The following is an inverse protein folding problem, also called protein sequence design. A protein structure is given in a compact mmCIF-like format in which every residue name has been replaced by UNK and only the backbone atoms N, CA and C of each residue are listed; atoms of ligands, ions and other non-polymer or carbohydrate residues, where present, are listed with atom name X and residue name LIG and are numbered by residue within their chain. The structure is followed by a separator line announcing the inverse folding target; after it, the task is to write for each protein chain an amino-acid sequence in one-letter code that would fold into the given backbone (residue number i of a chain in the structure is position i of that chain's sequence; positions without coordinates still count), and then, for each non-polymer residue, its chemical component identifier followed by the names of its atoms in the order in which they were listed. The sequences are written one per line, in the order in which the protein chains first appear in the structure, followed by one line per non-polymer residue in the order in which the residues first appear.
data_IF_172308327259
#
_entry.id   IF_172308327259
#
_cell.length_a   1.000
_cell.length_b   1.000
_cell.length_c   1.000
_cell.angle_alpha   90.00
_cell.angle_beta   90.00
_cell.angle_gamma   90.00
#
_symmetry.space_group_name_H-M   'P 1'
#
loop_
_entity.id
_entity.type
_entity.pdbx_description
1 polymer ?
#
# COMPACT_ATOMS: atom_id res chain seq x y z
N UNK A 1 19.10 10.91 -5.09
CA UNK A 1 19.29 9.75 -5.68
C UNK A 1 18.64 8.96 -4.12
N UNK A 2 17.27 9.31 -4.11
CA UNK A 2 16.25 9.00 -3.58
C UNK A 2 16.13 7.62 -3.10
N UNK A 3 16.47 6.85 -2.10
CA UNK A 3 16.51 5.23 -1.59
C UNK A 3 17.24 4.43 -3.17
N UNK A 4 18.76 3.91 -3.45
CA UNK A 4 18.77 2.90 -4.03
C UNK A 4 18.04 1.78 -3.89
N UNK A 5 16.94 1.59 -4.52
CA UNK A 5 16.42 0.21 -4.62
C UNK A 5 17.10 -0.65 -4.90
N UNK A 6 17.99 -0.92 -3.55
CA UNK A 6 18.36 -2.09 -4.27
C UNK A 6 17.85 -3.87 -3.68
N UNK A 7 16.60 -3.54 -5.16
CA UNK A 7 15.88 -5.18 -4.84
C UNK A 7 17.03 -6.20 -5.67
N UNK A 8 16.73 -7.13 -5.21
CA UNK A 8 17.09 -8.23 -5.47
C UNK A 8 16.97 -8.69 -7.04
N UNK A 9 15.78 -8.51 -7.45
CA UNK A 9 15.48 -8.48 -8.74
C UNK A 9 16.16 -7.93 -9.62
N UNK A 10 16.10 -7.96 -10.99
CA UNK A 10 16.80 -7.32 -12.02
C UNK A 10 16.99 -5.62 -12.10
N UNK A 11 17.59 -5.58 -12.58
CA UNK A 11 17.74 -4.18 -13.05
C UNK A 11 16.58 -3.34 -13.66
N UNK A 12 16.00 -1.86 -13.06
CA UNK A 12 14.62 -1.98 -13.48
C UNK A 12 14.38 -1.87 -15.52
N UNK A 13 15.17 -1.73 -16.37
CA UNK A 13 14.77 -1.92 -17.62
C UNK A 13 14.77 -3.33 -18.18
N UNK A 14 15.80 -4.01 -17.35
CA UNK A 14 15.49 -5.44 -18.25
C UNK A 14 14.23 -5.84 -17.26
N UNK A 15 13.86 -5.60 -15.44
CA UNK A 15 12.60 -6.00 -14.73
C UNK A 15 11.27 -5.74 -15.74
N UNK A 16 11.35 -4.35 -16.49
CA UNK A 16 10.50 -3.30 -17.46
C UNK A 16 10.37 -4.46 -18.61
N UNK A 17 11.62 -4.73 -19.32
CA UNK A 17 11.47 -5.53 -20.55
C UNK A 17 10.92 -7.24 -20.18
N UNK A 18 11.36 -7.72 -18.96
CA UNK A 18 10.68 -9.04 -18.79
C UNK A 18 9.27 -8.68 -18.56
N UNK A 19 8.89 -7.76 -17.90
CA UNK A 19 7.30 -7.89 -17.50
C UNK A 19 6.59 -7.15 -19.01
N UNK A 20 6.92 -6.42 -20.07
CA UNK A 20 6.16 -6.44 -21.35
C UNK A 20 6.15 -7.60 -22.20
N UNK A 21 7.23 -8.34 -22.14
CA UNK A 21 6.74 -10.08 -22.45
C UNK A 21 5.77 -10.51 -22.11
N UNK A 22 5.49 -10.51 -20.69
CA UNK A 22 4.78 -11.08 -19.73
C UNK A 22 2.63 -10.36 -20.04
N UNK A 23 3.01 -9.72 -20.78
CA UNK A 23 1.63 -8.52 -20.51
C UNK A 23 0.80 -9.18 -20.79
N UNK A 24 0.40 -9.87 -21.58
CA UNK A 24 -1.00 -10.85 -22.69
C UNK A 24 -0.87 -11.53 -21.94
N UNK A 25 -0.18 -12.57 -20.95
CA UNK A 25 -0.43 -13.74 -20.51
C UNK A 25 -0.77 -13.17 -19.22
N UNK A 26 0.04 -11.94 -18.48
CA UNK A 26 -1.23 -11.14 -17.30
C UNK A 26 -2.46 -10.94 -17.72
N UNK A 27 -3.34 -10.69 -18.97
CA UNK A 27 -4.54 -10.31 -19.54
C UNK A 27 -4.22 -8.80 -19.38
N UNK A 28 -3.11 -8.42 -19.55
CA UNK A 28 -2.80 -6.70 -19.92
C UNK A 28 -3.36 -6.69 -21.02
N UNK A 29 -3.84 -5.15 -21.46
CA UNK A 29 -4.10 -5.11 -22.67
C UNK A 29 -3.66 -3.74 -22.90
N UNK A 30 -3.64 -2.93 -21.52
CA UNK A 30 -3.26 -1.58 -22.02
C UNK A 30 -1.80 -0.93 -21.25
N UNK A 31 -0.73 -0.14 -21.49
CA UNK A 31 -0.08 0.31 -20.39
C UNK A 31 -0.37 1.86 -21.23
N UNK A 32 -0.44 2.61 -20.26
CA UNK A 32 -0.53 4.15 -20.64
C UNK A 32 -0.02 5.08 -19.45
N UNK A 33 1.10 6.35 -20.08
CA UNK A 33 1.50 6.76 -19.52
C UNK A 33 0.64 8.03 -18.96
N UNK A 34 0.34 8.07 -17.96
CA UNK A 34 -0.94 9.39 -17.43
C UNK A 34 -0.04 10.50 -16.66
N UNK A 35 1.09 10.80 -16.64
CA UNK A 35 1.64 11.49 -16.08
C UNK A 35 1.23 13.09 -17.14
N UNK A 36 1.19 13.03 -18.05
CA UNK A 36 0.58 14.22 -18.85
C UNK A 36 -0.52 14.91 -18.09
N UNK A 37 -1.21 14.06 -17.86
CA UNK A 37 -2.92 14.67 -17.01
C UNK A 37 -2.73 15.73 -15.65
N UNK A 38 -1.57 15.67 -15.36
CA UNK A 38 -1.55 16.60 -13.79
C UNK A 38 0.08 17.41 -14.14
N UNK A 39 -0.14 18.47 -13.53
CA UNK A 39 0.70 19.41 -13.65
C UNK A 39 2.14 18.80 -12.59
N UNK A 40 1.83 17.90 -11.82
CA UNK A 40 2.90 17.50 -10.71
C UNK A 40 4.45 17.07 -11.85
N UNK A 41 4.18 16.67 -12.68
CA UNK A 41 5.65 16.20 -13.30
C UNK A 41 5.49 14.78 -13.05
N UNK A 42 5.06 14.19 -12.06
CA UNK A 42 5.89 12.92 -11.45
C UNK A 42 5.11 11.67 -11.89
N UNK A 43 5.92 10.70 -12.32
CA UNK A 43 5.62 9.48 -13.31
C UNK A 43 4.79 8.54 -12.71
N UNK A 44 3.61 8.22 -13.36
CA UNK A 44 2.66 7.76 -13.29
C UNK A 44 2.23 6.78 -14.62
N UNK A 45 1.61 5.56 -14.43
CA UNK A 45 1.71 4.81 -15.10
C UNK A 45 0.50 4.20 -14.86
N UNK A 46 -0.31 3.60 -16.32
CA UNK A 46 -1.28 2.79 -15.64
C UNK A 46 -1.66 1.76 -16.96
N UNK A 47 -2.17 0.73 -15.83
CA UNK A 47 -2.46 -0.46 -16.87
C UNK A 47 -3.92 -1.39 -16.37
N UNK A 48 -3.93 -1.74 -17.43
CA UNK A 48 -5.62 -2.34 -17.87
C UNK A 48 -5.70 -3.16 -17.91
N UNK A 49 -6.45 -4.57 -17.52
CA UNK A 49 -6.81 -5.89 -17.34
C UNK A 49 -8.57 -5.88 -17.38
N UNK A 50 -9.22 -6.21 -18.52
CA UNK A 50 -10.05 -5.74 -18.57
C UNK A 50 -11.45 -7.17 -17.95
N UNK A 51 -10.73 -8.23 -17.48
CA UNK A 51 -11.16 -9.38 -16.66
C UNK A 51 -11.05 -9.55 -15.36
N UNK A 52 -10.31 -8.64 -14.72
CA UNK A 52 -9.94 -8.57 -13.20
C UNK A 52 -11.20 -8.80 -12.49
N UNK A 53 -11.05 -9.68 -11.61
CA UNK A 53 -11.74 -9.59 -10.41
C UNK A 53 -11.92 -8.94 -9.04
N UNK A 54 -10.95 -8.18 -9.25
CA UNK A 54 -10.45 -6.58 -8.67
C UNK A 54 -10.79 -5.39 -9.43
N UNK A 55 -9.97 -4.30 -9.16
CA UNK A 55 -9.88 -3.14 -9.86
C UNK A 55 -9.38 -3.29 -11.11
N UNK A 56 -9.84 -3.38 -12.36
CA UNK A 56 -9.67 -3.38 -13.82
C UNK A 56 -8.59 -2.47 -14.22
N UNK A 57 -7.96 -1.64 -13.33
CA UNK A 57 -7.22 -0.85 -13.25
C UNK A 57 -6.45 -0.68 -12.37
N UNK A 58 -5.00 -1.18 -12.53
CA UNK A 58 -4.09 -0.74 -11.56
C UNK A 58 -2.96 0.11 -11.84
N UNK A 59 -2.48 0.90 -11.24
CA UNK A 59 -1.63 2.07 -11.36
C UNK A 59 -0.47 1.94 -10.93
N UNK A 60 1.09 2.44 -11.28
CA UNK A 60 1.79 2.48 -10.44
C UNK A 60 2.77 4.02 -10.62
N UNK A 61 3.82 4.09 -9.25
CA UNK A 61 4.20 5.05 -8.95
C UNK A 61 5.78 4.80 -9.21
N UNK A 62 6.63 5.85 -9.08
CA UNK A 62 8.11 6.25 -9.15
C UNK A 62 8.37 7.25 -9.61
N UNK A 63 10.10 7.22 -9.42
CA UNK A 63 10.76 8.44 -9.51
C UNK A 63 10.86 8.45 -11.27
N UNK A 64 10.97 7.21 -11.83
CA UNK A 64 11.15 7.44 -12.97
C UNK A 64 9.99 6.69 -14.06
N UNK A 65 9.98 6.84 -15.20
CA UNK A 65 8.60 6.01 -16.01
C UNK A 65 8.58 4.95 -15.91
N UNK A 66 10.11 4.47 -16.05
CA UNK A 66 10.70 2.67 -16.03
C UNK A 66 9.99 2.36 -14.64
N UNK A 67 10.37 2.76 -13.25
CA UNK A 67 9.89 1.86 -12.36
C UNK A 67 8.32 2.78 -12.03
N UNK A 68 7.69 3.15 -12.95
CA UNK A 68 6.05 3.20 -12.45
C UNK A 68 5.16 2.81 -13.36
N UNK A 69 6.20 2.22 -14.51
CA UNK A 69 5.28 1.31 -14.79
C UNK A 69 5.68 -0.29 -15.00
N UNK A 70 6.95 -0.95 -14.19
CA UNK A 70 7.23 -1.41 -13.20
C UNK A 70 6.61 -2.04 -12.05
N UNK A 71 6.00 -0.68 -11.12
CA UNK A 71 5.28 -1.05 -10.49
C UNK A 71 3.32 -0.93 -10.66
N UNK A 72 3.15 -0.45 -11.78
CA UNK A 72 2.01 -0.88 -12.42
C UNK A 72 1.31 -2.36 -12.83
N UNK A 73 2.60 -2.69 -12.93
CA UNK A 73 2.61 -3.80 -13.90
C UNK A 73 2.61 -4.79 -12.91
N UNK A 74 3.32 -4.81 -11.91
CA UNK A 74 3.59 -6.07 -10.59
C UNK A 74 2.45 -5.99 -10.18
N UNK A 75 1.65 -4.06 -9.39
CA UNK A 75 0.61 -4.58 -8.94
C UNK A 75 -0.69 -5.18 -9.48
N UNK A 76 -0.93 -5.01 -10.72
CA UNK A 76 -1.29 -5.96 -11.72
C UNK A 76 -1.41 -7.38 -11.74
N UNK A 77 -0.89 -7.60 -12.07
CA UNK A 77 -0.07 -9.37 -11.40
C UNK A 77 -0.18 -9.84 -10.14
N UNK A 78 0.00 -9.07 -9.12
CA UNK A 78 -0.69 -9.40 -7.60
C UNK A 78 -1.83 -10.00 -8.03
N UNK A 79 -2.71 -9.04 -8.42
CA UNK A 79 -4.49 -9.49 -8.34
C UNK A 79 -4.80 -10.07 -9.28
N UNK A 80 -3.98 -10.51 -10.52
CA UNK A 80 -3.94 -11.37 -11.37
C UNK A 80 -4.00 -13.09 -10.73
N UNK A 81 -2.73 -13.05 -10.00
CA UNK A 81 -2.29 -14.42 -9.26
C UNK A 81 -3.19 -14.72 -7.82
N UNK A 82 -3.83 -13.91 -7.19
CA UNK A 82 -4.78 -14.01 -6.16
C UNK A 82 -5.88 -13.72 -6.53
N UNK A 83 -6.85 -13.44 -7.84
CA UNK A 83 -7.95 -14.12 -8.25
C UNK A 83 -7.75 -15.46 -8.49
N UNK A 84 -7.05 -16.11 -8.79
CA UNK A 84 -7.28 -17.29 -9.15
C UNK A 84 -7.28 -18.43 -8.56
N UNK A 85 -8.45 -18.51 -7.62
CA UNK A 85 -8.98 -18.74 -6.04
C UNK A 85 -8.92 -20.49 -6.37
N UNK A 86 -9.08 -21.41 -7.77
CA UNK A 86 -8.62 -22.64 -7.50
C UNK A 86 -7.31 -22.60 -7.38
N UNK A 87 -6.50 -22.09 -7.87
CA UNK A 87 -5.23 -22.56 -7.18
C UNK A 87 -4.35 -22.42 -5.83
N UNK A 88 -5.61 -22.10 -4.66
CA UNK A 88 -5.29 -22.36 -3.28
C UNK A 88 -6.30 -23.55 -2.47
N UNK A 89 -5.25 -24.59 -1.59
CA UNK A 89 -6.33 -25.30 -1.23
C UNK A 89 -6.99 -25.42 -0.29
N UNK A 90 -8.13 -25.18 -0.13
CA UNK A 90 -8.59 -24.22 1.17
C UNK A 90 -9.37 -25.56 1.95
N UNK A 91 -9.02 -25.30 3.58
CA UNK A 91 -10.38 -26.30 4.29
C UNK A 91 -11.32 -25.31 4.87
N UNK A 92 -12.40 -26.29 5.05
CA UNK A 92 -13.69 -25.24 5.30
C UNK A 92 -13.76 -25.90 6.83
N UNK A 93 -13.99 -24.94 8.23
CA UNK A 93 -14.10 -25.25 9.25
C UNK A 93 -14.40 -23.94 9.90
N UNK A 94 -15.02 -23.51 11.40
CA UNK A 94 -14.73 -23.03 12.05
C UNK A 94 -13.95 -22.74 12.95
N UNK A 95 -13.56 -21.23 13.18
CA UNK A 95 -12.13 -20.95 13.79
C UNK A 95 -11.73 -22.03 15.40
N UNK A 96 -13.12 -21.93 15.95
CA UNK A 96 -13.42 -23.20 17.55
C UNK A 96 -12.44 -24.32 17.39
N UNK A 97 -12.97 -24.62 16.17
CA UNK A 97 -13.00 -26.24 15.32
C UNK A 97 -11.63 -26.31 14.88
N UNK A 98 -11.24 -25.79 14.23
CA UNK A 98 -9.91 -25.50 14.12
C UNK A 98 -8.97 -25.56 14.58
N UNK A 99 -8.77 -24.61 16.09
CA UNK A 99 -8.49 -24.41 17.39
C UNK A 99 -7.17 -23.18 17.15
N UNK A 100 -8.40 -21.81 15.94
CA UNK A 100 -7.45 -20.80 15.91
C UNK A 100 -7.50 -19.85 17.31
N UNK A 101 -6.78 -19.19 17.48
CA UNK A 101 -6.68 -18.72 18.89
C UNK A 101 -7.03 -17.37 19.22
N UNK A 102 -7.84 -17.13 20.37
CA UNK A 102 -9.42 -16.86 20.41
C UNK A 102 -9.06 -14.87 19.89
N UNK A 103 -8.12 -14.06 20.46
CA UNK A 103 -8.22 -12.89 19.59
C UNK A 103 -7.44 -12.90 18.30
N UNK A 104 -6.96 -14.03 17.56
CA UNK A 104 -6.47 -14.07 15.96
C UNK A 104 -7.70 -12.96 15.33
N UNK A 105 -7.20 -12.66 14.32
CA UNK A 105 -8.33 -12.16 13.56
C UNK A 105 -9.56 -11.00 13.93
N UNK A 106 -9.39 -10.64 14.86
CA UNK A 106 -10.37 -9.95 15.59
C UNK A 106 -10.57 -8.64 15.03
N UNK A 107 -9.05 -7.80 14.89
CA UNK A 107 -8.84 -6.56 13.75
C UNK A 107 -9.27 -6.56 12.63
N UNK A 108 -9.35 -7.78 11.89
CA UNK A 108 -9.91 -8.02 10.33
C UNK A 108 -11.01 -8.27 9.98
N UNK A 109 -12.04 -8.00 11.15
CA UNK A 109 -13.59 -8.66 11.30
C UNK A 109 -14.15 -7.37 10.22
N UNK A 110 -15.11 -7.61 8.80
CA UNK A 110 -15.88 -6.26 8.65
C UNK A 110 -16.92 -6.14 10.04
N UNK A 111 -16.97 -4.36 8.92
CA UNK A 111 -18.02 -3.71 10.76
C UNK A 111 -19.34 -3.83 10.56
N UNK A 112 -19.76 -4.49 11.98
CA UNK A 112 -21.29 -4.98 11.76
C UNK A 112 -21.25 -6.70 11.80
N UNK A 113 -19.87 -7.66 12.29
CA UNK A 113 -19.67 -9.07 12.69
C UNK A 113 -20.30 -9.08 13.11
N UNK A 114 -21.18 -10.42 13.60
CA UNK A 114 -21.46 -10.66 15.11
C UNK A 114 -20.51 -11.42 15.61
N UNK A 115 -20.99 -10.94 17.12
CA UNK A 115 -19.70 -11.61 18.13
C UNK A 115 -19.18 -13.59 17.88
N UNK A 116 -20.40 -14.03 17.29
CA UNK A 116 -20.79 -15.47 17.06
C UNK A 116 -19.58 -15.47 15.89
N UNK A 117 -19.21 -14.66 15.09
CA UNK A 117 -18.19 -15.16 14.08
C UNK A 117 -17.46 -16.39 13.96
N UNK A 118 -16.74 -16.98 15.40
CA UNK A 118 -15.90 -17.68 15.28
C UNK A 118 -16.92 -19.43 15.17
N UNK A 119 -17.97 -19.37 15.37
CA UNK A 119 -18.44 -20.57 14.80
C UNK A 119 -19.23 -20.77 13.90
N UNK A 120 -19.15 -19.88 12.87
CA UNK A 120 -19.30 -19.48 11.77
C UNK A 120 -18.30 -20.22 10.41
N UNK A 121 -18.45 -21.60 9.79
CA UNK A 121 -18.00 -22.06 8.92
C UNK A 121 -17.40 -20.98 7.76
N UNK A 122 -15.96 -21.00 7.65
CA UNK A 122 -15.24 -19.90 7.03
C UNK A 122 -14.32 -20.70 6.11
N UNK A 123 -13.48 -19.94 5.14
CA UNK A 123 -12.95 -21.54 4.16
C UNK A 123 -11.13 -20.64 4.35
N UNK A 124 -10.22 -21.10 5.40
CA UNK A 124 -8.91 -21.31 5.56
C UNK A 124 -7.77 -22.05 4.69
N UNK A 125 -6.78 -21.39 4.55
CA UNK A 125 -5.35 -21.89 3.47
C UNK A 125 -4.16 -21.56 4.58
N UNK A 126 -3.63 -22.48 4.40
CA UNK A 126 -2.35 -22.88 5.13
C UNK A 126 -1.66 -22.03 4.83
N UNK A 127 -0.39 -21.50 5.87
CA UNK A 127 0.40 -20.16 5.99
C UNK A 127 1.60 -20.59 6.62
N UNK A 128 2.45 -20.41 6.27
CA UNK A 128 4.14 -20.40 7.21
C UNK A 128 4.55 -19.50 8.14
N UNK A 129 4.97 -19.73 9.41
CA UNK A 129 4.49 -18.41 10.73
C UNK A 129 5.96 -18.37 10.01
N UNK A 130 6.43 -17.10 9.31
CA UNK A 130 7.94 -16.60 9.36
C UNK A 130 8.98 -16.21 10.82
N UNK A 131 7.97 -15.75 11.87
CA UNK A 131 9.20 -16.42 13.14
C UNK A 131 9.10 -17.18 13.76
N UNK A 132 7.77 -18.45 13.79
CA UNK A 132 7.88 -19.74 14.77
C UNK A 132 8.14 -20.87 13.65
N UNK A 133 8.33 -20.27 12.24
CA UNK A 133 8.58 -21.58 11.51
C UNK A 133 7.33 -22.47 11.46
N UNK A 134 6.62 -22.57 12.26
CA UNK A 134 5.06 -23.04 11.87
C UNK A 134 4.09 -22.90 11.00
N UNK A 135 2.98 -24.24 10.87
CA UNK A 135 2.40 -23.97 9.87
C UNK A 135 0.78 -23.60 10.60
N UNK A 136 -0.04 -22.38 9.72
CA UNK A 136 -0.73 -21.76 10.83
C UNK A 136 -1.84 -21.80 9.60
N UNK A 137 -3.61 -21.21 10.14
CA UNK A 137 -4.43 -21.47 9.12
C UNK A 137 -4.52 -19.92 9.04
N UNK A 138 -5.02 -19.30 7.72
CA UNK A 138 -5.05 -17.76 7.83
C UNK A 138 -6.63 -17.81 7.22
N UNK A 139 -7.89 -17.04 7.11
CA UNK A 139 -8.76 -16.66 6.32
C UNK A 139 -8.76 -16.17 4.87
N UNK A 140 -9.27 -17.43 4.01
CA UNK A 140 -9.11 -17.18 2.87
C UNK A 140 -9.05 -15.75 2.09
N UNK A 141 -10.12 -15.34 3.00
CA UNK A 141 -10.75 -13.78 2.07
C UNK A 141 -9.59 -13.36 2.89
N UNK A 142 -9.09 -13.34 3.36
CA UNK A 142 -7.76 -12.30 3.84
C UNK A 142 -6.64 -12.79 2.81
N UNK A 143 -7.06 -13.39 1.78
CA UNK A 143 -5.92 -13.90 1.12
C UNK A 143 -6.09 -13.77 -0.37
N UNK A 144 -7.32 -14.23 -0.82
CA UNK A 144 -8.05 -13.49 -2.42
C UNK A 144 -8.13 -12.43 -2.85
N UNK A 145 -8.26 -11.98 -3.78
CA UNK A 145 -8.65 -10.54 -4.27
C UNK A 145 -9.94 -10.76 -5.52
N UNK A 146 -10.74 -11.98 -5.76
CA UNK A 146 -11.67 -12.14 -5.91
C UNK A 146 -13.24 -11.93 -5.44
N UNK A 147 -12.63 -10.11 -5.86
CA UNK A 147 -14.44 -9.27 -5.32
C UNK A 147 -15.24 -9.28 -6.10
N UNK A 148 -15.97 -10.16 -6.34
CA UNK A 148 -17.29 -10.56 -7.04
C UNK A 148 -18.21 -10.62 -5.81
N UNK A 149 -19.76 -10.37 -6.88
CA UNK A 149 -20.79 -10.50 -6.68
C UNK A 149 -21.82 -11.15 -7.25
N UNK A 150 -22.44 -11.98 -6.14
CA UNK A 150 -22.42 -12.45 -5.07
C UNK A 150 -21.20 -12.78 -4.51
N UNK A 151 -20.53 -12.59 -3.01
CA UNK A 151 -19.51 -13.19 -2.97
C UNK A 151 -18.98 -14.77 -2.74
N UNK A 152 -17.97 -15.11 -2.57
CA UNK A 152 -17.94 -16.16 -2.56
C UNK A 152 -18.18 -17.06 -1.57
N UNK A 153 -18.38 -18.21 -1.52
CA UNK A 153 -18.81 -19.25 -0.55
C UNK A 153 -17.97 -19.12 0.79
N UNK A 154 -17.83 -18.31 1.74
CA UNK A 154 -17.42 -18.66 3.39
C UNK A 154 -17.18 -17.09 3.81
N UNK A 155 -17.12 -16.69 2.23
CA UNK A 155 -16.51 -15.40 2.64
C UNK A 155 -18.08 -14.48 3.68
N UNK A 156 -17.53 -13.07 3.93
CA UNK A 156 -18.64 -12.05 4.75
C UNK A 156 -18.32 -11.92 6.30
N UNK A 157 -17.05 -12.53 6.25
CA UNK A 157 -16.65 -12.54 7.69
C UNK A 157 -15.18 -11.19 8.06
N UNK A 158 -14.49 -11.50 7.22
CA UNK A 158 -13.50 -10.71 7.33
C UNK A 158 -13.35 -8.99 6.13
N UNK A 159 -12.59 -8.57 6.65
CA UNK A 159 -12.43 -7.14 5.80
C UNK A 159 -11.56 -7.37 4.78
N UNK A 160 -12.12 -8.06 3.31
CA UNK A 160 -11.00 -8.33 2.37
C UNK A 160 -10.85 -7.24 1.49
N UNK A 161 -9.04 -6.84 1.70
CA UNK A 161 -8.15 -6.27 1.42
C UNK A 161 -7.29 -6.60 0.28
N UNK A 162 -6.30 -5.53 -0.59
CA UNK A 162 -5.40 -5.70 -1.09
C UNK A 162 -4.30 -5.85 -0.04
N UNK A 163 -3.95 -5.70 1.03
CA UNK A 163 -2.86 -5.36 2.21
C UNK A 163 -2.04 -5.84 2.27
N UNK A 164 -0.75 -6.34 1.95
CA UNK A 164 0.42 -7.06 2.60
C UNK A 164 0.33 -8.54 0.76
N UNK A 165 -0.64 -7.86 0.34
CA UNK A 165 -0.45 -8.63 -1.52
C UNK A 165 0.95 -7.98 -1.62
N UNK A 166 1.60 -8.81 -2.56
CA UNK A 166 2.92 -7.76 -2.92
C UNK A 166 3.57 -9.18 -4.29
N UNK A 167 4.01 -8.47 -5.65
CA UNK A 167 4.74 -9.40 -6.45
C UNK A 167 6.17 -8.75 -6.43
N UNK A 168 6.83 -10.03 -7.14
CA UNK A 168 8.74 -9.45 -6.99
C UNK A 168 9.15 -10.34 -8.50
N UNK A 169 10.09 -10.19 -8.89
CA UNK A 169 11.28 -11.04 -9.54
C UNK A 169 11.81 -12.80 -8.21
N UNK A 170 11.93 -11.30 -7.00
CA UNK A 170 12.69 -12.24 -6.27
C UNK A 170 11.40 -12.77 -4.76
N UNK A 171 11.47 -13.32 -4.22
CA UNK A 171 10.40 -14.09 -3.39
C UNK A 171 10.56 -13.21 -2.07
N UNK A 172 11.74 -13.19 -1.52
CA UNK A 172 12.39 -11.86 -0.32
C UNK A 172 11.91 -10.17 -0.34
N UNK A 173 12.10 -9.72 -2.06
CA UNK A 173 11.43 -8.57 -2.05
C UNK A 173 9.98 -8.70 -2.18
N UNK A 174 9.49 -9.39 -2.12
CA UNK A 174 7.79 -9.14 -2.08
C UNK A 174 7.17 -9.68 -0.70
N UNK A 175 8.12 -10.52 0.26
CA UNK A 175 7.40 -10.53 1.65
C UNK A 175 8.19 -9.06 2.03
N UNK A 176 9.20 -8.51 1.83
CA UNK A 176 9.36 -7.45 2.50
C UNK A 176 8.28 -6.01 1.70
N UNK A 177 7.88 -6.00 0.38
CA UNK A 177 6.98 -5.02 0.29
C UNK A 177 6.09 -5.32 0.92
N UNK A 178 5.62 -6.85 1.47
CA UNK A 178 4.14 -6.74 1.98
C UNK A 178 4.04 -6.82 3.27
N UNK A 179 4.96 -6.84 3.86
CA UNK A 179 5.13 -6.50 5.01
C UNK A 179 5.37 -5.27 5.75
N UNK A 180 6.11 -4.72 4.97
CA UNK A 180 6.11 -3.03 4.94
C UNK A 180 4.74 -2.46 4.73
N UNK A 181 4.01 -2.39 3.34
CA UNK A 181 2.31 -2.91 3.88
C UNK A 181 1.34 -2.78 4.79
N UNK A 182 1.79 -3.61 5.26
CA UNK A 182 1.02 -3.82 6.39
C UNK A 182 1.07 -3.07 7.68
N UNK A 183 2.34 -2.87 7.57
CA UNK A 183 2.76 -1.91 9.15
C UNK A 183 2.20 -0.41 8.58
N UNK A 184 2.82 -0.02 7.10
CA UNK A 184 1.97 1.20 7.07
C UNK A 184 0.71 1.19 7.17
N UNK A 185 -0.13 0.36 6.46
CA UNK A 185 -1.64 0.33 6.71
C UNK A 185 -1.78 0.19 8.31
N UNK A 186 -1.60 -0.18 9.28
CA UNK A 186 -1.64 -0.28 10.56
C UNK A 186 -1.34 0.97 10.99
N UNK A 187 -0.26 1.53 10.99
CA UNK A 187 0.07 3.33 11.42
C UNK A 187 -0.47 4.19 10.98
N UNK A 188 -1.43 4.06 9.61
CA UNK A 188 -2.35 4.94 9.11
C UNK A 188 -3.77 4.36 9.94
N UNK A 189 -4.11 3.41 9.92
CA UNK A 189 -5.06 2.63 10.87
C UNK A 189 -5.01 3.70 12.18
N UNK A 190 -4.08 3.73 12.76
CA UNK A 190 -4.04 4.37 14.33
C UNK A 190 -3.99 5.99 13.96
N UNK A 191 -3.51 6.26 13.13
CA UNK A 191 -3.23 7.60 12.85
C UNK A 191 -4.71 8.48 11.99
N UNK A 192 -5.72 7.80 11.95
CA UNK A 192 -7.20 8.08 12.00
C UNK A 192 -7.92 8.12 13.28
N UNK A 193 -7.49 6.97 14.23
CA UNK A 193 -8.32 7.07 15.06
C UNK A 193 -7.48 8.15 16.59
N UNK A 194 -6.28 8.89 16.22
CA UNK A 194 -5.78 9.51 16.62
C UNK A 194 -6.02 11.26 16.97
N UNK A 195 -6.43 12.11 18.18
CA UNK A 195 -7.24 12.83 18.34
C UNK A 195 -5.87 13.95 18.05
N UNK A 196 -6.32 15.03 16.94
CA UNK A 196 -4.83 16.09 16.76
C UNK A 196 -3.58 15.97 15.97
N UNK A 197 -4.03 14.51 15.45
CA UNK A 197 -2.50 13.84 14.74
C UNK A 197 -2.15 14.98 13.69
N UNK A 198 -3.03 15.20 13.03
CA UNK A 198 -2.62 16.64 11.99
C UNK A 198 -2.13 17.80 12.73
N UNK A 199 -1.90 18.17 13.59
CA UNK A 199 -1.62 19.34 14.26
C UNK A 199 -0.03 19.01 15.11
N UNK A 200 0.08 17.29 15.51
CA UNK A 200 1.14 17.47 16.60
C UNK A 200 2.31 16.28 15.48
N UNK A 201 2.05 15.56 14.34
CA UNK A 201 2.98 14.67 14.16
C UNK A 201 3.22 15.47 12.83
N UNK A 202 2.95 16.32 12.10
CA UNK A 202 3.14 17.36 11.14
C UNK A 202 4.77 17.63 11.24
N UNK A 203 5.69 16.80 10.44
CA UNK A 203 6.89 16.81 10.38
C UNK A 203 7.49 18.18 9.55
N UNK A 204 8.29 18.72 9.87
CA UNK A 204 9.17 20.49 9.80
C UNK A 204 9.79 20.19 8.32
N UNK A 205 9.53 20.68 7.14
CA UNK A 205 10.46 20.81 6.09
C UNK A 205 11.68 21.49 6.18
N UNK A 206 11.78 22.22 6.92
CA UNK A 206 13.10 23.33 7.22
C UNK A 206 14.08 21.77 7.80
N UNK A 207 13.71 21.14 8.79
CA UNK A 207 14.73 20.35 9.14
C UNK A 207 14.47 18.73 8.42
N UNK A 208 14.15 18.63 6.98
CA UNK A 208 15.14 17.79 6.18
C UNK A 208 15.86 18.03 5.56
N UNK A 209 17.24 16.97 5.49
CA UNK A 209 18.39 17.49 5.52
C UNK A 209 18.62 16.15 4.00
N UNK A 210 18.20 15.40 3.98
CA UNK A 210 18.26 14.61 2.43
C UNK A 210 17.86 15.60 1.56
N UNK A 211 19.11 15.29 0.51
CA UNK A 211 19.05 16.45 -0.72
C UNK A 211 17.97 16.46 -1.77
N UNK A 212 17.46 15.20 -1.72
CA UNK A 212 16.76 14.41 -2.89
C UNK A 212 15.07 14.90 -2.89
N UNK A 213 14.72 14.78 -1.30
CA UNK A 213 13.54 14.76 -0.71
C UNK A 213 13.35 16.55 -1.26
N UNK A 214 14.52 17.59 -0.32
CA UNK A 214 14.55 18.50 -0.99
C UNK A 214 14.08 19.13 -2.06
N UNK A 215 14.51 18.57 -2.95
CA UNK A 215 14.86 18.88 -4.64
C UNK A 215 13.38 18.55 -4.78
N UNK A 216 12.48 17.58 -4.19
CA UNK A 216 11.56 17.03 -5.07
C UNK A 216 10.26 18.08 -4.40
N UNK A 217 10.54 18.54 -2.95
CA UNK A 217 9.59 19.59 -2.54
C UNK A 217 9.57 21.08 -2.90
N UNK A 218 11.00 21.43 -3.63
CA UNK A 218 11.27 22.32 -3.89
C UNK A 218 10.40 22.35 -5.64
N UNK A 219 10.79 21.48 -6.28
CA UNK A 219 9.82 21.13 -7.61
C UNK A 219 8.42 21.29 -7.44
N UNK A 220 7.54 20.71 -6.23
CA UNK A 220 6.56 20.67 -6.15
C UNK A 220 5.98 22.40 -5.61
N UNK A 221 6.85 23.06 -5.00
CA UNK A 221 6.48 24.27 -4.59
C UNK A 221 6.70 25.67 -5.16
N UNK A 222 7.63 25.08 -6.30
CA UNK A 222 7.78 25.90 -8.03
C UNK A 222 6.38 25.66 -8.74
N UNK A 223 5.63 24.59 -8.64
CA UNK A 223 4.16 24.27 -9.37
C UNK A 223 3.33 25.12 -8.47
N UNK A 224 3.15 25.40 -7.68
CA UNK A 224 2.28 25.91 -6.35
C UNK A 224 1.55 24.63 -5.73
N UNK A 225 2.36 23.52 -5.58
CA UNK A 225 1.42 22.52 -4.98
C UNK A 225 1.98 22.71 -3.55
N UNK A 226 1.35 22.83 -2.31
CA UNK A 226 1.53 22.68 -1.18
C UNK A 226 1.74 21.14 -0.82
N UNK A 227 2.77 20.77 -0.09
CA UNK A 227 2.86 19.21 0.52
C UNK A 227 2.70 19.68 2.23
N UNK A 228 2.27 18.31 2.56
CA UNK A 228 2.35 18.20 4.44
C UNK A 228 2.44 16.71 4.22
N UNK A 229 3.59 16.74 5.21
CA UNK A 229 4.51 15.77 5.27
C UNK A 229 3.73 14.99 7.35
N UNK A 230 3.30 14.12 7.35
CA UNK A 230 3.37 13.21 8.91
C UNK A 230 4.06 12.04 9.25
N UNK A 231 4.80 12.35 10.56
CA UNK A 231 5.02 10.81 11.02
C UNK A 231 3.69 10.21 11.26
N UNK A 232 3.33 8.87 10.45
CA UNK A 232 2.20 7.82 11.19
C UNK A 232 3.27 6.85 12.31
N UNK A 233 3.14 6.90 12.93
CA UNK A 233 3.79 6.04 14.16
C UNK A 233 3.48 4.90 14.40
N UNK A 234 4.54 3.88 13.62
CA UNK A 234 4.41 2.43 14.11
C UNK A 234 4.79 2.12 15.33
N UNK A 235 4.01 0.84 15.77
CA UNK A 235 4.50 0.40 17.16
C UNK A 235 6.56 -0.37 16.59
N UNK A 236 6.56 -1.05 16.19
CA UNK A 236 7.68 -1.46 15.14
C UNK A 236 8.74 -0.72 15.04
N UNK A 237 8.44 0.89 15.18
CA UNK A 237 9.86 1.52 14.86
C UNK A 237 10.21 2.06 13.67
N UNK A 238 9.29 1.62 12.76
CA UNK A 238 9.34 1.75 11.30
C UNK A 238 9.13 2.74 10.89
N UNK A 239 9.84 3.69 9.75
CA UNK A 239 9.10 5.04 9.23
C UNK A 239 8.31 4.44 8.29
N UNK A 240 7.12 5.63 9.13
CA UNK A 240 6.01 5.66 7.71
C UNK A 240 5.63 7.54 7.98
N UNK A 241 5.32 7.16 6.93
CA UNK A 241 5.31 9.27 6.44
C UNK A 241 3.54 9.29 5.42
N UNK A 242 2.73 10.22 6.00
CA UNK A 242 1.68 10.22 5.37
C UNK A 242 1.74 11.56 4.39
N UNK A 243 1.44 11.83 3.27
CA UNK A 243 1.51 12.76 2.50
C UNK A 243 0.02 13.50 1.92
N UNK A 244 0.43 14.73 2.50
CA UNK A 244 -1.25 15.47 1.33
C UNK A 244 -0.57 16.01 0.42
N UNK A 245 -1.06 16.19 -0.89
CA UNK A 245 -0.92 17.54 -2.06
C UNK A 245 -2.21 18.42 -1.90
N UNK A 246 -2.22 19.36 -2.42
CA UNK A 246 -2.77 20.51 -2.69
C UNK A 246 -2.37 21.72 -3.24
N UNK A 247 -3.08 22.20 -4.34
CA UNK A 247 -2.68 23.44 -4.93
C UNK A 247 -2.45 24.67 -4.05
N UNK A 248 -1.81 25.34 -4.07
CA UNK A 248 -2.10 26.59 -3.11
C UNK A 248 -2.99 27.78 -3.38
N UNK A 249 -2.93 27.54 -4.45
CA UNK A 249 -4.16 28.72 -5.01
C UNK A 249 -5.72 27.90 -5.94
N UNK A 250 -6.32 27.69 -6.05
CA UNK A 250 -7.06 27.39 -6.50
C UNK A 250 -7.34 28.18 -8.11
N UNK A 251 -6.98 27.91 -8.90
CA UNK A 251 -7.14 28.64 -9.95
C UNK A 251 -8.91 28.15 -10.82
N UNK A 252 -9.57 28.48 -12.06
CA UNK A 252 -10.20 27.95 -13.01
C UNK A 252 -10.40 26.83 -13.24
N UNK A 253 -9.47 26.10 -13.25
CA UNK A 253 -8.56 25.50 -14.09
C UNK A 253 -8.40 23.69 -13.07
N UNK A 254 -8.38 24.24 -11.90
CA UNK A 254 -8.01 22.89 -10.68
C UNK A 254 -9.02 21.85 -11.36
N UNK A 255 -8.38 20.83 -11.47
CA UNK A 255 -9.05 19.32 -11.96
C UNK A 255 -9.39 19.00 -10.73
N UNK A 256 -9.03 18.70 -9.27
CA UNK A 256 -9.35 18.48 -7.99
C UNK A 256 -9.04 19.39 -6.80
N UNK A 257 -10.64 19.46 -6.25
CA UNK A 257 -10.67 20.43 -4.98
C UNK A 257 -10.42 19.66 -4.06
N UNK A 258 -10.27 18.44 -3.61
CA UNK A 258 -9.64 18.12 -2.71
C UNK A 258 -8.05 17.42 -2.86
N UNK A 259 -7.54 17.35 -1.60
CA UNK A 259 -6.08 16.81 -1.08
C UNK A 259 -6.25 15.44 -1.74
N UNK A 260 -5.21 15.25 -2.40
CA UNK A 260 -4.77 13.47 -2.52
C UNK A 260 -3.73 13.61 -1.82
N UNK A 261 -3.70 12.00 -1.08
CA UNK A 261 -3.27 11.55 -0.12
C UNK A 261 -2.49 10.13 -0.56
N UNK A 262 -1.27 10.20 0.34
CA UNK A 262 -0.99 9.27 -0.08
C UNK A 262 -0.10 8.81 1.24
N UNK A 263 0.63 7.38 1.65
CA UNK A 263 1.78 6.99 2.26
C UNK A 263 2.75 5.84 2.28
N UNK A 264 3.54 5.94 3.00
CA UNK A 264 4.73 4.93 2.79
C UNK A 264 5.29 4.30 4.20
N UNK A 265 5.61 3.10 3.94
CA UNK A 265 6.42 2.60 5.24
C UNK A 265 7.56 2.37 4.51
N UNK A 266 9.07 2.21 4.88
CA UNK A 266 10.28 2.70 4.27
C UNK A 266 11.35 2.13 5.72
N UNK A 267 12.24 1.45 4.95
CA UNK A 267 13.39 2.01 6.14
C UNK A 267 14.68 3.31 6.07
N UNK A 268 14.34 4.17 5.62
CA UNK A 268 14.59 5.53 5.66
C UNK A 268 13.36 6.30 5.58
N UNK A 269 13.18 7.40 6.77
CA UNK A 269 12.38 8.38 6.65
C UNK A 269 12.57 9.44 5.22
N UNK A 270 13.56 9.52 4.54
CA UNK A 270 13.20 10.19 3.53
C UNK A 270 12.72 9.05 1.91
N UNK A 271 13.11 8.20 2.25
CA UNK A 271 12.47 7.35 1.21
C UNK A 271 10.95 6.98 1.27
N UNK A 272 10.34 6.96 2.71
CA UNK A 272 8.78 6.86 3.04
C UNK A 272 8.55 7.94 2.52
N UNK A 273 8.74 9.24 2.96
CA UNK A 273 8.36 10.38 2.34
C UNK A 273 8.52 10.59 1.17
N UNK A 274 9.24 10.30 0.29
CA UNK A 274 9.38 10.24 -1.42
C UNK A 274 8.16 9.09 -1.56
N UNK A 275 8.04 8.00 -1.27
CA UNK A 275 7.36 6.89 -1.43
C UNK A 275 5.55 7.69 -1.64
N UNK A 276 5.67 8.27 -0.27
CA UNK A 276 3.90 8.80 0.39
C UNK A 276 3.71 9.93 -0.65
N UNK A 277 4.44 10.81 -1.12
CA UNK A 277 4.83 11.73 -2.61
C UNK A 277 3.90 11.22 -3.50
N UNK A 278 4.85 10.10 -4.06
CA UNK A 278 4.42 9.30 -5.27
C UNK A 278 3.37 8.86 -5.23
N UNK A 279 2.97 8.25 -4.39
CA UNK A 279 1.64 7.87 -3.93
C UNK A 279 0.39 8.92 -4.28
N UNK A 280 0.78 9.75 -3.03
CA UNK A 280 -0.45 10.85 -3.41
C UNK A 280 -0.35 11.21 -4.86
N UNK A 281 0.77 11.53 -5.80
CA UNK A 281 0.64 11.94 -6.92
C UNK A 281 -0.05 10.47 -8.03
N UNK A 282 -0.27 9.79 -7.44
CA UNK A 282 -0.81 8.36 -8.13
C UNK A 282 -2.60 8.80 -7.69
N UNK A 283 -2.72 8.38 -6.47
CA UNK A 283 -3.89 8.72 -5.80
C UNK A 283 -4.55 10.19 -6.78
N UNK A 284 -4.01 10.94 -6.67
CA UNK A 284 -4.63 12.52 -7.33
C UNK A 284 -4.41 11.97 -9.16
N UNK A 285 -3.79 11.19 -9.92
CA UNK A 285 -3.84 10.70 -11.06
C UNK A 285 -5.33 10.07 -11.49
N UNK A 286 -5.24 8.96 -10.80
CA UNK A 286 -6.74 8.19 -10.58
C UNK A 286 -8.02 8.83 -10.46
N UNK A 287 -7.77 9.81 -9.72
CA UNK A 287 -9.41 10.89 -9.68
C UNK A 287 -8.96 11.45 -11.03
N UNK A 288 -8.50 12.25 -11.28
CA UNK A 288 -7.89 12.95 -12.98
C UNK A 288 -8.17 12.30 -14.23
N UNK A 289 -7.54 10.48 -14.30
CA UNK A 289 -8.47 9.97 -15.36
C UNK A 289 -9.53 9.20 -14.82
N UNK A 290 -10.00 9.52 -14.16
CA UNK A 290 -11.41 8.68 -13.83
C UNK A 290 -11.82 7.00 -14.42
N UNK A 291 -10.57 6.68 -14.46
CA UNK A 291 -10.52 4.89 -14.85
C UNK A 291 -10.50 3.89 -13.92
N UNK A 292 -10.51 4.29 -12.63
CA UNK A 292 -10.92 3.47 -11.36
C UNK A 292 -12.22 2.93 -11.58
N UNK A 293 -12.69 1.83 -10.96
CA UNK A 293 -13.88 1.17 -10.50
C UNK A 293 -14.26 1.31 -9.28
N UNK A 294 -13.51 1.85 -8.30
CA UNK A 294 -13.59 1.90 -6.97
C UNK A 294 -14.06 3.55 -6.63
N UNK A 295 -12.94 4.29 -7.25
CA UNK A 295 -13.61 6.00 -7.60
C UNK A 295 -14.76 5.87 -7.56
N UNK A 296 -15.98 5.82 -6.94
CA UNK A 296 -17.25 6.36 -6.55
C UNK A 296 -17.71 7.51 -6.81
N UNK A 297 -19.10 7.76 -6.97
CA UNK A 297 -19.63 8.98 -6.94
C UNK A 297 -19.50 10.06 -5.40
N UNK A 298 -18.79 9.07 -4.89
CA UNK A 298 -18.15 9.87 -2.85
C UNK A 298 -16.95 10.85 -3.69
N UNK A 299 -16.06 10.39 -4.29
CA UNK A 299 -14.98 11.12 -5.02
C UNK A 299 -15.37 12.42 -5.37
N UNK A 300 -16.36 12.68 -6.06
CA UNK A 300 -16.68 13.79 -7.43
C UNK A 300 -17.85 13.98 -6.56
N UNK A 301 -17.82 14.68 -5.74
CA UNK A 301 -19.08 16.04 -4.71
C UNK A 301 -19.53 17.03 -6.14
N UNK A 302 -20.81 17.41 -6.07
CA UNK A 302 -21.23 17.98 -6.52
C UNK A 302 -20.85 19.40 -6.29
N UNK A 303 -21.05 19.33 -4.94
CA UNK A 303 -20.46 20.57 -4.67
C UNK A 303 -19.44 20.43 -3.39
N UNK A 304 -18.32 20.57 -3.52
CA UNK A 304 -17.23 20.43 -2.64
C UNK A 304 -17.30 21.38 -1.59
N UNK A 305 -16.79 20.91 -0.54
CA UNK A 305 -17.01 22.08 0.77
C UNK A 305 -15.97 22.88 1.13
N UNK A 306 -15.92 24.03 0.42
CA UNK A 306 -15.13 24.64 -0.05
C UNK A 306 -14.27 25.07 1.50
N UNK A 307 -15.09 25.51 2.45
CA UNK A 307 -14.78 25.45 3.51
C UNK A 307 -13.61 24.62 4.30
N UNK A 308 -14.01 23.10 4.01
CA UNK A 308 -13.25 22.31 4.60
C UNK A 308 -11.84 22.07 3.80
N UNK A 309 -11.94 22.20 2.56
CA UNK A 309 -10.68 22.64 1.59
C UNK A 309 -10.24 23.61 2.14
N UNK A 310 -10.53 24.89 2.06
CA UNK A 310 -9.87 26.37 2.79
C UNK A 310 -9.38 25.62 3.96
N UNK A 311 -9.88 25.32 4.79
CA UNK A 311 -9.08 24.16 6.60
C UNK A 311 -8.03 23.77 5.80
N UNK A 312 -8.18 23.38 5.29
CA UNK A 312 -6.91 22.36 4.50
C UNK A 312 -5.79 22.78 4.47
N UNK A 313 -6.21 23.40 3.22
CA UNK A 313 -4.72 24.62 2.79
C UNK A 313 -4.32 25.30 3.32
N UNK A 314 -5.34 26.23 4.78
CA UNK A 314 -4.50 26.82 5.83
C UNK A 314 -3.83 25.95 6.59
N UNK A 315 -4.30 24.71 6.96
CA UNK A 315 -3.60 23.54 7.64
C UNK A 315 -2.04 23.43 6.70
N UNK A 316 -2.14 23.13 5.68
CA UNK A 316 -0.90 23.08 4.90
C UNK A 316 0.31 24.08 4.87
N UNK A 317 -0.27 25.42 4.62
CA UNK A 317 0.32 26.69 5.12
C UNK A 317 1.09 26.76 6.18
N UNK A 318 0.50 27.21 7.28
CA UNK A 318 0.57 27.75 8.55
C UNK A 318 0.52 26.77 9.44
N UNK A 319 -0.21 24.82 9.63
CA UNK A 319 -0.54 24.32 10.38
C UNK A 319 1.38 23.99 11.19
N UNK A 320 0.85 23.68 12.45
CA UNK A 320 2.16 23.57 12.89
C UNK A 320 2.90 22.42 13.08
N UNK A 321 4.26 22.93 12.82
CA UNK A 321 5.37 21.62 12.62
C UNK A 321 6.37 21.47 13.44
N UNK A 322 5.67 20.08 14.29
CA UNK A 322 6.25 19.79 15.47
C UNK A 322 7.08 18.39 15.30
N UNK A 323 7.39 18.05 14.54
CA UNK A 323 8.52 16.94 13.99
C UNK A 323 9.65 17.56 13.15
N UNK A 324 10.87 16.83 14.46
CA UNK A 324 12.01 17.08 13.51
C UNK A 324 12.35 16.21 12.56
N UNK A 325 12.66 16.26 11.43
CA UNK A 325 12.91 15.77 10.74
C UNK A 325 14.07 13.92 10.67
N UNK A 326 15.24 14.95 11.63
CA UNK A 326 16.27 14.49 11.70
C UNK A 326 16.35 13.54 13.14
N UNK A 327 15.43 13.46 14.03
CA UNK A 327 14.78 12.64 14.82
C UNK A 327 14.50 11.62 14.52
N UNK A 328 13.66 11.56 13.60
CA UNK A 328 13.14 10.30 13.00
C UNK A 328 14.09 8.97 12.67
N UNK A 329 13.39 7.90 13.32
CA UNK A 329 14.62 6.46 13.32
C UNK A 329 14.73 6.17 11.91
N UNK A 330 15.90 5.56 12.11
CA UNK A 330 16.24 4.97 10.14
C UNK A 330 16.49 3.71 10.54
N UNK A 331 16.21 2.70 10.03
CA UNK A 331 16.88 1.29 10.05
C UNK A 331 17.76 1.16 9.06
N UNK A 332 18.91 0.68 9.95
CA UNK A 332 20.29 -0.12 9.30
C UNK A 332 20.30 -1.83 8.65
N UNK A 333 20.68 -1.54 7.44
CA UNK A 333 21.02 -3.56 7.09
C UNK A 333 21.81 -2.90 6.47
N UNK A 334 22.85 -4.17 6.31
CA UNK A 334 24.01 -3.91 5.65
C UNK A 334 23.76 -4.21 3.60
N UNK A 335 23.09 -5.39 3.59
CA UNK A 335 22.95 -5.41 2.10
C UNK A 335 21.33 -5.77 1.79
N UNK A 336 20.97 -5.62 0.90
CA UNK A 336 19.39 -5.56 0.56
C UNK A 336 18.69 -6.64 0.84
N UNK A 337 20.26 -7.96 0.68
CA UNK A 337 18.89 -9.03 1.17
C UNK A 337 19.31 -9.90 3.18
N UNK A 338 19.68 -8.50 3.50
CA UNK A 338 19.44 -8.17 5.01
C UNK A 338 17.97 -7.86 5.60
N UNK A 339 17.34 -7.15 4.48
CA UNK A 339 16.36 -5.98 4.91
C UNK A 339 14.89 -7.10 5.44
N UNK A 340 15.05 -8.12 4.81
CA UNK A 340 13.82 -9.27 5.78
C UNK A 340 13.72 -9.87 6.96
N UNK A 341 15.71 -10.32 7.15
CA UNK A 341 15.66 -10.23 8.70
C UNK A 341 16.22 -9.22 9.70
N UNK A 342 16.03 -8.22 9.16
CA UNK A 342 15.98 -7.01 9.93
C UNK A 342 14.73 -6.70 10.27
N UNK A 343 13.57 -7.42 9.57
CA UNK A 343 11.94 -7.04 9.81
C UNK A 343 11.63 -8.27 10.74
N UNK A 344 12.12 -9.17 10.60
CA UNK A 344 11.44 -10.21 11.26
C UNK A 344 12.44 -10.21 12.43
N UNK A 345 13.53 -9.57 12.70
CA UNK A 345 14.08 -9.16 14.00
C UNK A 345 13.35 -8.10 15.22
N UNK A 346 13.18 -6.74 14.07
CA UNK A 346 12.15 -6.04 14.74
C UNK A 346 10.38 -6.49 15.31
N UNK A 347 10.08 -7.44 14.67
CA UNK A 347 9.03 -8.33 14.80
C UNK A 347 9.02 -8.83 16.14
N UNK A 348 9.93 -9.64 16.39
CA UNK A 348 10.53 -10.77 17.60
C UNK A 348 10.82 -9.75 18.76
N UNK A 349 11.99 -8.64 18.65
CA UNK A 349 11.69 -8.00 19.66
C UNK A 349 10.48 -7.16 20.06
N UNK A 350 9.82 -6.87 19.47
CA UNK A 350 8.65 -6.15 19.91
C UNK A 350 7.24 -7.13 20.37
N UNK A 351 7.69 -8.61 20.30
CA UNK A 351 6.41 -9.83 20.91
C UNK A 351 5.42 -9.96 19.93
N UNK A 352 5.79 -9.35 18.55
CA UNK A 352 5.00 -10.39 17.67
C UNK A 352 5.16 -12.10 17.16
N UNK A 353 4.03 -12.46 17.15
CA UNK A 353 4.19 -14.49 17.31
C UNK A 353 3.97 -14.63 15.65
N UNK A 354 3.31 -13.81 15.05
CA UNK A 354 2.65 -14.29 13.45
C UNK A 354 2.87 -13.23 12.78
N UNK A 355 3.79 -14.11 11.49
CA UNK A 355 3.93 -13.35 10.22
C UNK A 355 3.56 -14.21 9.52
N UNK A 356 2.26 -14.70 9.16
CA UNK A 356 2.32 -15.28 7.89
C UNK A 356 2.40 -14.91 6.51
N UNK A 357 3.29 -15.95 5.87
CA UNK A 357 3.37 -15.80 4.28
C UNK A 357 2.80 -17.34 3.44
N UNK A 358 1.19 -16.52 2.65
CA UNK A 358 0.74 -17.30 1.92
C UNK A 358 1.77 -17.40 0.57
N UNK A 359 1.89 -18.17 0.02
CA UNK A 359 2.63 -18.42 -1.59
C UNK A 359 1.61 -18.49 -2.16
N UNK A 360 1.42 -17.37 -3.43
CA UNK A 360 0.34 -17.55 -4.27
C UNK A 360 1.03 -18.14 -5.67
N UNK A 361 0.25 -19.29 -6.20
CA UNK A 361 0.76 -20.01 -7.39
C UNK A 361 1.20 -19.26 -8.67
N UNK A 362 2.11 -18.67 -9.26
CA UNK A 362 2.43 -17.78 -10.33
C UNK A 362 2.93 -18.80 -11.68
N UNK A 363 2.34 -20.19 -11.67
CA UNK A 363 2.44 -21.04 -12.59
C UNK A 363 1.51 -20.32 -13.64
N UNK A 364 1.98 -20.28 -15.22
CA UNK A 364 3.36 -20.63 -15.97
C UNK A 364 4.28 -19.48 -15.89
N UNK A 365 4.33 -18.51 -15.24
CA UNK A 365 4.40 -17.53 -14.95
C UNK A 365 5.43 -17.37 -14.08
N UNK A 366 6.51 -18.40 -13.77
CA UNK A 366 7.48 -18.79 -12.59
C UNK A 366 9.09 -18.17 -12.62
N UNK A 367 8.79 -16.23 -13.31
CA UNK A 367 9.66 -15.72 -13.39
C UNK A 367 9.18 -14.50 -12.11
N UNK A 368 8.24 -14.59 -11.95
CA UNK A 368 7.77 -13.99 -10.67
C UNK A 368 7.21 -14.71 -9.79
N UNK A 369 7.41 -14.16 -8.50
CA UNK A 369 7.50 -14.50 -6.68
C UNK A 369 6.04 -13.42 -6.14
N UNK A 370 5.08 -14.10 -5.86
CA UNK A 370 3.68 -13.68 -5.32
C UNK A 370 3.45 -14.31 -3.98
N UNK A 371 3.58 -12.86 -3.31
CA UNK A 371 2.29 -13.67 -1.57
C UNK A 371 1.89 -12.63 -0.74
N UNK A 372 1.17 -13.29 -0.05
CA UNK A 372 0.71 -12.44 0.97
C UNK A 372 0.84 -12.54 2.46
N UNK A 373 0.88 -11.63 3.02
CA UNK A 373 1.25 -11.20 4.08
C UNK A 373 0.53 -10.97 4.58
N UNK A 374 -0.14 -11.69 6.07
CA UNK A 374 -0.75 -11.95 6.80
C UNK A 374 -0.41 -11.39 8.21
N UNK A 375 -0.59 -10.39 9.31
CA UNK A 375 0.42 -10.13 10.27
C UNK A 375 -1.12 -9.87 11.22
N UNK A 376 -1.22 -10.96 11.87
CA UNK A 376 -3.01 -11.09 12.70
C UNK A 376 -3.19 -9.34 13.47
N UNK A 377 -2.11 -9.47 14.47
CA UNK A 377 -1.56 -8.05 15.08
C UNK A 377 -2.08 -6.81 14.67
N UNK A 378 -1.14 -6.29 13.36
CA UNK A 378 -1.78 -5.55 12.92
C UNK A 378 -2.79 -5.15 11.79
N UNK A 379 -3.60 -3.88 12.08
CA UNK A 379 -5.02 -3.48 11.73
C UNK A 379 -4.51 -3.27 10.34
N UNK A 380 -5.70 -3.71 8.90
CA UNK A 380 -5.72 -3.76 8.33
C UNK A 380 -6.50 -1.79 7.83
N UNK A 381 -5.95 -1.24 6.75
CA UNK A 381 -7.09 0.00 6.40
C UNK A 381 -8.02 -0.20 5.54
N UNK A 382 -9.72 -0.63 6.39
CA UNK A 382 -10.59 -0.73 5.93
C UNK A 382 -11.50 0.26 4.83
N UNK A 383 -10.80 1.78 5.23
CA UNK A 383 -10.84 2.91 4.28
C UNK A 383 -9.98 3.80 3.83
N UNK A 384 -9.93 3.45 2.24
CA UNK A 384 -9.17 4.11 1.42
C UNK A 384 -9.74 4.04 -0.06
#
# INVERSE_FOLDING_TARGET
MLERYERLGPPPDEALARLIKMREALGITRIADITGLDQLGIPVVQVTRPFSLSNAVAQGKGATLAQAAISAMLESAESFFAEQVANFNTVVGCADQLGIPPDRFESHLQDGTAPGWRGRETAWVAADNLLTGSRDLVPFELVHTAYVLPSLPHDGIFAASTSGLAAGFEEPDAIVHGMLECIERDAIATAYRTHGFFHRQRIDPETIDDPSLRDLLETLAAKNVLVGLWQALSPLGIPVVWCHLLEDEPTETVLLDHPADGSAAGFSPAGAAAHAIYEAAQARLAAISGARDDLTRAFYPKYPDRQMIAAHRRLLRDGPRSVDFRALAEQKFNTASDRLSVLLAILEERGFDAVHLVRVITKPLDALSVVRIVIPALQPLLQG
#
